data_IF_496643309044
#
_entry.id   IF_496643309044
#
_cell.length_a   1.000
_cell.length_b   1.000
_cell.length_c   1.000
_cell.angle_alpha   90.00
_cell.angle_beta   90.00
_cell.angle_gamma   90.00
#
_symmetry.space_group_name_H-M   'P 1'
#
loop_
_entity.id
_entity.type
_entity.pdbx_description
1 polymer ?
#
# COMPACT_ATOMS: atom_id res chain seq x y z
N UNK A 1 -12.86 8.91 -1.34
CA UNK A 1 -12.56 10.09 -2.58
C UNK A 1 -11.31 9.87 -3.08
N UNK A 2 -11.47 9.46 -4.14
CA UNK A 2 -10.23 8.90 -5.25
C UNK A 2 -9.06 10.69 -5.17
N UNK A 3 -8.04 10.12 -4.50
CA UNK A 3 -6.96 11.56 -4.99
C UNK A 3 -5.53 11.58 -5.67
N UNK A 4 -5.93 10.49 -6.22
CA UNK A 4 -4.80 10.29 -7.59
C UNK A 4 -5.19 8.79 -8.24
N UNK A 5 -5.02 8.77 -9.58
CA UNK A 5 -4.89 7.09 -9.90
C UNK A 5 -4.46 5.69 -9.51
N UNK A 6 -4.82 4.57 -9.40
CA UNK A 6 -3.78 3.64 -8.70
C UNK A 6 -2.57 3.60 -9.42
N UNK A 7 -1.40 3.04 -8.38
CA UNK A 7 -0.01 2.83 -8.99
C UNK A 7 0.14 1.30 -8.30
N UNK A 8 0.91 0.78 -9.10
CA UNK A 8 1.08 -0.84 -8.76
C UNK A 8 1.80 -0.78 -7.00
N UNK A 9 1.77 -1.38 -6.37
CA UNK A 9 3.16 -1.28 -5.14
C UNK A 9 4.18 -2.21 -5.97
N UNK A 10 5.74 -1.77 -5.90
CA UNK A 10 6.63 -2.15 -5.58
C UNK A 10 7.35 -3.44 -4.43
N UNK A 11 8.08 -4.37 -5.20
CA UNK A 11 8.34 -5.28 -4.43
C UNK A 11 10.08 -4.60 -3.20
N UNK A 12 9.54 -4.71 -2.49
CA UNK A 12 10.90 -4.49 -1.51
C UNK A 12 11.05 -3.53 -0.95
N UNK A 13 11.76 -3.34 0.42
CA UNK A 13 12.10 -2.53 1.20
C UNK A 13 12.90 -1.10 0.38
N UNK A 14 12.77 -0.14 0.61
CA UNK A 14 13.57 1.07 -0.12
C UNK A 14 13.10 1.39 -1.89
N UNK A 15 11.73 0.53 -1.94
CA UNK A 15 11.10 0.51 -2.99
C UNK A 15 9.91 1.11 -3.26
N UNK A 16 9.22 1.23 -1.90
CA UNK A 16 7.93 1.81 -1.76
C UNK A 16 7.47 3.16 -2.32
N UNK A 17 6.06 3.47 -2.58
CA UNK A 17 5.62 4.41 -2.38
C UNK A 17 4.89 5.11 -1.54
N UNK A 18 4.84 6.25 -1.30
CA UNK A 18 4.03 6.89 -0.81
C UNK A 18 2.93 7.49 -0.95
N UNK A 19 2.41 6.83 -2.23
CA UNK A 19 1.30 7.24 -2.66
C UNK A 19 0.55 8.69 -2.19
N UNK A 20 1.25 9.79 -3.17
CA UNK A 20 0.77 11.28 -2.96
C UNK A 20 0.61 11.53 -1.66
N UNK A 21 1.82 11.07 -0.90
CA UNK A 21 1.78 11.82 0.56
C UNK A 21 0.38 11.75 0.99
N UNK A 22 -0.41 10.59 0.93
CA UNK A 22 -1.56 10.44 1.62
C UNK A 22 -1.87 9.76 2.76
N UNK A 23 -2.72 10.07 3.76
CA UNK A 23 -2.99 9.55 4.86
C UNK A 23 -3.52 7.94 5.04
N UNK A 24 -4.50 7.96 3.88
CA UNK A 24 -5.10 6.51 3.41
C UNK A 24 -4.81 5.79 2.05
N UNK A 25 -4.45 4.74 1.64
CA UNK A 25 -4.30 4.19 0.42
C UNK A 25 -5.18 2.66 0.60
N UNK A 26 -6.11 2.29 -0.58
CA UNK A 26 -6.76 1.93 -0.18
C UNK A 26 -5.90 0.78 -1.70
N UNK A 27 -5.78 -0.75 -0.98
CA UNK A 27 -5.16 -1.55 -1.32
C UNK A 27 -5.63 -2.82 -1.80
N UNK A 28 -5.48 -2.92 -3.29
CA UNK A 28 -6.15 -4.04 -4.08
C UNK A 28 -4.91 -5.83 -4.40
N UNK A 29 -5.47 -6.91 -4.21
CA UNK A 29 -4.90 -7.70 -4.36
C UNK A 29 -5.05 -8.30 -5.23
N UNK A 30 -4.19 -8.02 -6.95
CA UNK A 30 -5.09 -8.62 -7.80
C UNK A 30 -4.42 -10.38 -8.60
N UNK A 31 -3.51 -10.45 -7.00
CA UNK A 31 -2.58 -11.39 -7.76
C UNK A 31 -3.54 -13.67 -7.14
N UNK A 32 -3.31 -13.91 -8.00
CA UNK A 32 -4.07 -15.47 -7.56
C UNK A 32 -3.12 -16.06 -5.81
N UNK A 33 -2.13 -15.69 -5.17
CA UNK A 33 -2.23 -16.00 -4.11
C UNK A 33 -2.02 -14.67 -3.08
N UNK A 34 -2.42 -15.30 -1.72
CA UNK A 34 -2.02 -13.86 -0.66
C UNK A 34 -0.70 -13.23 -0.53
N UNK A 35 -0.77 -11.75 -0.41
CA UNK A 35 0.41 -11.02 -0.89
C UNK A 35 1.22 -10.20 0.47
N UNK A 36 2.17 -10.02 1.21
CA UNK A 36 2.24 -9.16 2.10
C UNK A 36 2.61 -8.37 1.64
N UNK A 37 1.81 -7.09 2.45
CA UNK A 37 1.52 -5.35 2.00
C UNK A 37 2.22 -5.21 3.23
N UNK A 38 3.72 -4.39 3.51
CA UNK A 38 4.35 -3.94 4.49
C UNK A 38 4.37 -2.11 4.25
N UNK A 39 4.38 -1.43 5.54
CA UNK A 39 4.11 -0.24 5.58
C UNK A 39 5.71 0.31 6.11
N UNK A 40 6.29 0.73 6.00
CA UNK A 40 7.83 1.49 6.41
C UNK A 40 8.00 2.86 6.34
N UNK A 41 8.60 3.73 7.16
CA UNK A 41 9.15 5.15 7.01
C UNK A 41 10.01 5.13 5.75
N UNK A 42 10.00 6.61 5.73
CA UNK A 42 10.73 7.15 4.60
C UNK A 42 12.68 6.53 5.03
N UNK A 43 12.73 6.06 6.13
CA UNK A 43 13.96 5.53 6.38
C UNK A 43 14.10 4.09 6.30
N UNK A 44 13.19 3.78 5.86
CA UNK A 44 13.08 1.78 5.31
C UNK A 44 12.77 1.36 7.10
N UNK A 45 12.31 1.87 7.85
CA UNK A 45 11.78 1.45 9.21
C UNK A 45 10.86 0.96 9.25
N UNK A 46 10.69 -0.93 8.87
CA UNK A 46 9.17 -1.39 9.31
C UNK A 46 8.19 -0.81 10.31
N UNK A 47 6.63 -0.18 9.90
CA UNK A 47 6.27 0.09 10.94
C UNK A 47 5.06 -1.09 11.24
N UNK A 48 4.86 -1.67 9.89
CA UNK A 48 3.68 -2.99 10.09
C UNK A 48 3.85 -3.79 8.92
N UNK A 49 3.08 -4.83 8.99
CA UNK A 49 2.61 -5.47 7.60
C UNK A 49 1.47 -6.45 7.74
N UNK A 50 0.47 -7.17 6.35
CA UNK A 50 -0.51 -7.64 7.01
C UNK A 50 -0.54 -8.43 5.47
N UNK A 51 -0.96 -9.88 5.31
CA UNK A 51 -1.21 -10.59 4.14
C UNK A 51 -2.52 -9.80 3.48
N UNK A 52 -2.78 -9.80 2.35
CA UNK A 52 -4.26 -9.87 1.67
C UNK A 52 -4.50 -10.85 1.22
N UNK A 53 -5.54 -11.73 0.89
CA UNK A 53 -5.84 -12.77 0.13
C UNK A 53 -6.48 -12.03 -1.29
N UNK A 54 -5.84 -13.47 -2.15
CA UNK A 54 -6.79 -12.40 -3.56
C UNK A 54 -7.68 -12.40 -3.78
N UNK A 55 -8.09 -11.05 -4.71
CA UNK A 55 -9.26 -10.00 -4.99
C UNK A 55 -9.42 -9.61 -3.60
N UNK A 56 -8.57 -9.54 -2.68
CA UNK A 56 -9.51 -8.74 -1.36
C UNK A 56 -8.66 -6.92 -1.35
N UNK A 57 -9.46 -6.45 -0.72
CA UNK A 57 -9.03 -4.72 -0.56
C UNK A 57 -9.10 -3.94 0.93
N UNK A 58 -8.19 -3.81 1.33
CA UNK A 58 -8.28 -3.05 2.31
C UNK A 58 -8.09 -2.02 2.43
N UNK A 59 -7.81 -1.00 3.06
CA UNK A 59 -7.65 0.53 3.28
C UNK A 59 -6.42 0.50 4.67
N UNK A 60 -5.45 0.81 4.04
CA UNK A 60 -4.40 1.26 5.27
C UNK A 60 -4.01 2.60 5.33
N UNK A 61 -4.07 2.94 7.14
CA UNK A 61 -3.85 4.43 7.54
C UNK A 61 -2.49 4.46 7.98
N UNK A 62 -1.94 5.49 7.36
CA UNK A 62 -0.35 5.82 7.21
C UNK A 62 -0.19 7.31 7.65
N UNK A 63 1.39 7.58 7.71
CA UNK A 63 1.68 8.98 8.32
C UNK A 63 1.98 9.19 6.55
N UNK A 64 1.69 10.71 5.97
CA UNK A 64 2.03 11.07 4.83
C UNK A 64 3.41 10.72 4.30
N UNK A 65 4.41 10.25 4.75
CA UNK A 65 6.16 9.97 4.67
C UNK A 65 5.97 8.88 4.59
N UNK A 66 5.00 7.87 4.75
CA UNK A 66 4.96 6.41 4.87
C UNK A 66 4.97 5.88 3.66
N UNK A 67 5.68 4.42 3.44
CA UNK A 67 6.07 3.92 2.02
C UNK A 67 5.31 2.86 2.21
N UNK A 68 4.68 2.32 1.39
CA UNK A 68 4.20 0.35 1.19
C UNK A 68 4.72 0.26 0.18
N UNK A 69 5.00 -1.30 0.22
CA UNK A 69 5.38 -2.29 -0.97
C UNK A 69 5.65 -3.53 -0.27
N UNK A 70 5.36 -4.39 -1.58
CA UNK A 70 5.34 -6.00 -0.78
C UNK A 70 6.22 -7.20 -1.54
N UNK A 71 5.95 -7.92 -0.76
CA UNK A 71 6.81 -9.01 -1.20
C UNK A 71 6.75 -9.66 -2.80
N UNK A 72 6.24 -9.20 -3.29
CA UNK A 72 5.73 -9.84 -4.76
C UNK A 72 4.52 -9.60 -5.47
N UNK A 73 4.27 -10.16 -6.63
CA UNK A 73 3.26 -10.43 -7.05
C UNK A 73 2.42 -9.12 -8.06
N UNK A 74 1.01 -8.95 -8.20
CA UNK A 74 0.31 -7.97 -8.75
C UNK A 74 -0.67 -7.07 -8.08
N UNK A 75 -0.03 -6.19 -7.06
CA UNK A 75 -1.32 -5.47 -5.96
C UNK A 75 -1.16 -4.14 -6.17
N UNK A 76 -1.93 -3.59 -6.09
CA UNK A 76 -2.74 -1.92 -6.65
C UNK A 76 -2.92 -1.56 -5.31
N UNK A 77 -2.48 -0.05 -4.89
CA UNK A 77 -2.70 0.95 -4.42
C UNK A 77 -3.72 2.09 -5.24
N UNK A 78 -4.57 2.92 -4.47
CA UNK A 78 -4.77 3.88 -4.77
C UNK A 78 -5.11 4.97 -3.66
N UNK A 79 -5.07 6.00 -4.01
CA UNK A 79 -4.36 7.37 -2.58
C UNK A 79 -6.23 7.65 -2.45
N UNK A 80 -6.74 7.60 -1.53
CA UNK A 80 -7.47 8.18 -0.94
C UNK A 80 -8.49 8.62 0.10
N UNK A 81 -9.26 9.62 0.09
CA UNK A 81 -9.84 10.05 1.25
C UNK A 81 -11.25 9.78 2.01
N UNK A 82 -11.01 9.41 3.00
CA UNK A 82 -12.06 8.73 4.00
C UNK A 82 -12.81 10.20 4.19
N UNK A 83 -14.28 10.21 4.17
CA UNK A 83 -14.56 11.63 4.59
C UNK A 83 -15.08 11.06 6.17
N UNK A 84 -15.04 12.14 6.38
CA UNK A 84 -15.61 11.90 8.21
C UNK A 84 -16.91 12.64 8.45
#
# INVERSE_FOLDING_TARGET
>A
KLLAGHEALQVGSGNGSNFASSTVVRVYNSDTQFRLVSVETSANVLIGNMHIAPGGSVDIEKNPSDELFIDGGAVFGTAVAINA
#
